data_IF_650936189690
#
_entry.id   IF_650936189690
#
_cell.length_a   1.000
_cell.length_b   1.000
_cell.length_c   1.000
_cell.angle_alpha   90.00
_cell.angle_beta   90.00
_cell.angle_gamma   90.00
#
_symmetry.space_group_name_H-M   'P 1'
#
loop_
_entity.id
_entity.type
_entity.pdbx_description
1 polymer ?
#
# COMPACT_ATOMS: atom_id res chain seq x y z
N UNK A 1 -7.80 -53.02 -22.22
CA UNK A 1 -9.02 -52.91 -21.38
C UNK A 1 -8.35 -52.84 -19.76
N UNK A 2 -7.86 -51.83 -19.22
CA UNK A 2 -8.01 -51.46 -17.96
C UNK A 2 -8.59 -52.65 -17.26
N UNK A 3 -7.22 -53.70 -15.96
CA UNK A 3 -8.05 -54.50 -15.29
C UNK A 3 -8.43 -53.91 -14.00
N UNK A 4 -9.48 -54.02 -13.07
CA UNK A 4 -10.14 -53.72 -12.45
C UNK A 4 -9.46 -53.20 -11.20
N UNK A 5 -8.24 -54.14 -10.90
CA UNK A 5 -7.65 -53.97 -9.34
C UNK A 5 -6.53 -52.28 -9.83
N UNK A 6 -6.27 -52.22 -11.82
CA UNK A 6 -5.39 -51.04 -11.99
C UNK A 6 -5.95 -49.65 -11.85
N UNK A 7 -7.74 -49.46 -11.87
CA UNK A 7 -8.60 -48.27 -11.89
C UNK A 7 -8.58 -48.15 -10.35
N UNK A 8 -8.56 -49.51 -9.79
CA UNK A 8 -8.26 -49.45 -8.21
C UNK A 8 -7.69 -48.13 -7.30
N UNK A 9 -6.14 -48.78 -8.11
CA UNK A 9 -4.91 -48.15 -7.50
C UNK A 9 -4.58 -47.09 -7.95
N UNK A 10 -5.37 -46.75 -9.69
CA UNK A 10 -5.15 -44.89 -9.89
C UNK A 10 -5.98 -44.06 -9.09
N UNK A 11 -7.40 -44.59 -8.60
CA UNK A 11 -8.17 -43.36 -7.94
C UNK A 11 -7.62 -43.41 -6.29
N UNK A 12 -7.06 -44.26 -5.87
CA UNK A 12 -6.34 -44.11 -4.46
C UNK A 12 -5.05 -43.45 -4.52
N UNK A 13 -4.04 -43.45 -5.95
CA UNK A 13 -3.08 -42.29 -6.00
C UNK A 13 -3.39 -41.29 -6.21
N UNK A 14 -5.02 -40.96 -6.85
CA UNK A 14 -5.24 -39.70 -7.34
C UNK A 14 -6.17 -38.66 -6.14
N UNK A 15 -6.43 -39.96 -5.15
CA UNK A 15 -6.84 -39.47 -3.84
C UNK A 15 -6.05 -38.97 -2.95
N UNK A 16 -4.57 -39.45 -2.72
CA UNK A 16 -3.23 -39.13 -2.17
C UNK A 16 -3.33 -37.67 -2.83
N UNK A 17 -3.06 -37.65 -4.15
CA UNK A 17 -2.26 -36.37 -4.39
C UNK A 17 -3.68 -35.44 -4.41
N UNK A 18 -4.49 -35.63 -4.32
CA UNK A 18 -5.75 -34.54 -3.81
C UNK A 18 -5.35 -34.11 -2.52
N UNK A 19 -5.26 -35.50 -1.51
CA UNK A 19 -4.98 -34.77 0.33
C UNK A 19 -4.01 -33.83 0.27
N UNK A 20 -2.72 -34.72 -0.10
CA UNK A 20 -1.09 -33.93 -0.44
C UNK A 20 -1.43 -32.13 -1.17
N UNK A 21 -2.14 -32.23 -2.17
CA UNK A 21 -1.93 -30.90 -2.59
C UNK A 21 -3.15 -29.93 -1.61
N UNK A 22 -4.06 -30.53 -0.58
CA UNK A 22 -5.06 -29.90 0.25
C UNK A 22 -3.98 -29.12 1.01
N UNK A 23 -3.15 -30.27 1.86
CA UNK A 23 -1.85 -29.95 3.12
C UNK A 23 -1.27 -28.50 2.36
N UNK A 24 -0.33 -28.63 1.03
CA UNK A 24 -0.15 -27.51 0.36
C UNK A 24 -0.88 -26.28 0.43
N UNK A 25 -2.01 -26.47 0.07
CA UNK A 25 -3.15 -24.85 0.18
C UNK A 25 -3.13 -24.43 1.16
N UNK A 26 -2.99 -24.89 2.67
CA UNK A 26 -2.78 -24.72 3.67
C UNK A 26 -2.05 -23.75 4.20
N UNK A 27 -0.74 -24.13 4.00
CA UNK A 27 0.72 -23.60 3.32
C UNK A 27 0.95 -22.01 2.91
N UNK A 28 0.06 -22.13 2.08
CA UNK A 28 0.12 -21.12 1.35
C UNK A 28 -1.14 -19.78 1.55
N UNK A 29 -1.51 -20.13 2.87
CA UNK A 29 -2.00 -18.53 3.99
C UNK A 29 -0.56 -18.25 4.66
N UNK A 30 -0.08 -17.09 3.91
CA UNK A 30 0.24 -16.31 4.89
C UNK A 30 0.14 -16.20 6.32
N UNK A 31 0.96 -16.32 7.53
CA UNK A 31 0.41 -16.26 8.71
C UNK A 31 -0.52 -14.61 8.23
N UNK A 32 -1.64 -14.93 8.64
CA UNK A 32 -2.10 -13.45 8.55
C UNK A 32 -1.44 -12.70 9.52
N UNK A 33 -0.86 -11.67 8.30
CA UNK A 33 0.10 -10.34 8.29
C UNK A 33 -0.50 -9.77 9.72
N UNK A 34 -0.49 -9.86 11.11
CA UNK A 34 -1.13 -9.15 12.16
C UNK A 34 -1.19 -7.31 11.56
N UNK A 35 -1.49 -6.77 10.65
CA UNK A 35 -1.53 -5.43 10.57
C UNK A 35 -1.44 -4.61 11.53
N UNK A 36 -1.69 -4.84 12.93
CA UNK A 36 -2.00 -4.38 14.28
C UNK A 36 -0.30 -3.83 14.38
N UNK A 37 0.30 -4.27 14.05
CA UNK A 37 2.14 -3.85 14.37
C UNK A 37 2.57 -2.91 13.67
N UNK A 38 2.15 -3.12 12.09
CA UNK A 38 2.09 -1.99 11.31
C UNK A 38 1.99 -0.52 11.49
N UNK A 39 0.53 -0.54 12.29
CA UNK A 39 -0.17 0.73 12.92
C UNK A 39 0.80 1.74 13.49
N UNK A 40 1.97 1.45 14.73
CA UNK A 40 2.96 1.73 15.22
C UNK A 40 4.13 2.20 14.52
N UNK A 41 4.49 1.57 13.13
CA UNK A 41 5.65 2.36 11.83
C UNK A 41 5.76 3.82 12.42
N UNK A 42 4.96 4.06 12.86
CA UNK A 42 5.00 5.96 12.40
C UNK A 42 4.98 6.75 13.90
N UNK A 43 5.80 7.58 14.17
CA UNK A 43 5.95 8.36 15.20
C UNK A 43 4.61 9.63 15.24
N UNK A 44 3.74 9.97 16.03
CA UNK A 44 2.90 10.94 15.69
C UNK A 44 3.72 12.38 15.32
N UNK A 45 4.86 12.38 15.78
CA UNK A 45 5.49 13.75 15.02
C UNK A 45 5.92 13.44 13.55
N UNK A 46 5.83 12.30 12.97
CA UNK A 46 6.08 12.25 11.64
C UNK A 46 4.92 12.45 10.78
N UNK A 47 3.88 12.18 11.57
CA UNK A 47 2.46 12.42 10.66
C UNK A 47 2.23 13.97 10.47
N UNK A 48 2.69 14.52 11.84
CA UNK A 48 2.58 15.92 11.77
C UNK A 48 3.09 16.93 10.79
N UNK A 49 4.51 16.30 11.06
CA UNK A 49 5.72 16.92 9.97
C UNK A 49 4.81 16.52 8.85
N UNK A 50 4.21 15.48 8.01
CA UNK A 50 3.74 15.13 6.65
C UNK A 50 2.43 16.03 6.75
N UNK A 51 1.78 16.26 7.36
CA UNK A 51 0.49 16.99 7.25
C UNK A 51 0.70 18.56 7.00
N UNK A 52 1.83 19.06 7.76
CA UNK A 52 2.73 19.97 7.46
C UNK A 52 2.81 20.57 6.57
N UNK A 53 3.40 19.75 5.88
CA UNK A 53 3.87 19.93 4.40
C UNK A 53 2.71 19.83 3.58
N UNK A 54 1.96 18.45 3.26
CA UNK A 54 0.54 18.53 2.68
C UNK A 54 -0.11 19.45 2.66
N UNK A 55 -0.53 20.29 3.66
CA UNK A 55 -1.35 21.61 4.12
C UNK A 55 -0.80 22.93 3.28
N UNK A 56 0.85 22.85 3.89
CA UNK A 56 1.66 24.43 2.85
C UNK A 56 1.52 24.31 1.66
N UNK A 57 1.71 22.94 1.30
CA UNK A 57 1.83 22.95 -0.50
C UNK A 57 0.53 23.01 -1.26
N UNK A 58 -0.71 22.61 -0.77
CA UNK A 58 -2.05 22.47 -0.87
C UNK A 58 -2.40 23.52 -1.03
N UNK A 59 -2.50 24.58 0.18
CA UNK A 59 -2.66 26.01 0.03
C UNK A 59 -2.24 27.03 -0.03
N UNK A 60 -0.95 26.73 -0.86
CA UNK A 60 -0.23 27.43 -1.51
C UNK A 60 -0.43 27.42 -2.76
N UNK A 61 -0.81 26.62 -2.96
CA UNK A 61 -1.45 26.00 -4.50
C UNK A 61 -3.03 26.51 -4.73
N UNK A 62 -3.40 26.08 -4.08
CA UNK A 62 -5.41 26.72 -3.93
C UNK A 62 -5.19 28.29 -4.33
N UNK A 63 -4.51 28.74 -2.82
CA UNK A 63 -4.81 30.52 -2.51
C UNK A 63 -3.84 31.09 -3.11
N UNK A 64 -2.57 30.61 -3.45
CA UNK A 64 -1.62 31.61 -4.18
C UNK A 64 -1.74 31.49 -5.37
N UNK A 65 -1.77 30.29 -6.33
CA UNK A 65 -1.38 29.81 -7.48
C UNK A 65 -0.44 29.62 -7.80
N UNK A 66 0.48 29.17 -6.54
CA UNK A 66 1.77 28.52 -6.64
C UNK A 66 2.55 27.04 -6.87
N UNK A 67 2.54 26.72 -8.39
CA UNK A 67 3.06 25.40 -8.75
C UNK A 67 3.80 24.45 -6.96
N UNK A 68 3.40 23.61 -7.11
CA UNK A 68 4.24 22.87 -6.23
C UNK A 68 5.67 22.26 -6.83
N UNK A 69 6.12 21.71 -6.12
CA UNK A 69 7.42 20.88 -6.70
C UNK A 69 7.29 20.00 -7.32
N UNK A 70 8.37 19.50 -8.55
CA UNK A 70 7.54 18.68 -9.39
C UNK A 70 7.86 17.27 -8.59
N UNK A 71 8.43 17.07 -7.68
CA UNK A 71 8.35 15.49 -6.92
C UNK A 71 7.24 15.27 -6.34
N UNK A 72 6.23 16.68 -5.55
CA UNK A 72 5.12 16.28 -5.22
C UNK A 72 4.19 16.85 -5.84
N UNK A 73 3.95 17.27 -7.00
CA UNK A 73 3.13 18.09 -7.87
C UNK A 73 1.63 17.31 -7.79
N UNK A 74 1.83 16.16 -8.39
CA UNK A 74 0.93 14.95 -8.64
C UNK A 74 0.27 14.81 -7.05
N UNK A 75 0.94 14.96 -6.04
CA UNK A 75 0.10 14.56 -5.00
C UNK A 75 -0.63 15.94 -4.29
N UNK A 76 0.15 16.95 -3.90
CA UNK A 76 -0.53 18.16 -4.27
C UNK A 76 -1.92 18.45 -5.11
N UNK A 77 -1.84 18.07 -5.96
CA UNK A 77 -3.08 18.64 -6.98
C UNK A 77 -3.97 17.37 -6.97
N UNK A 78 -3.98 16.20 -6.41
CA UNK A 78 -4.91 15.30 -5.88
C UNK A 78 -5.80 15.90 -5.07
N UNK A 79 -4.91 16.23 -3.84
CA UNK A 79 -5.76 16.54 -2.48
C UNK A 79 -6.24 18.12 -2.92
N UNK A 80 -5.74 18.85 -3.48
CA UNK A 80 -6.21 20.09 -3.90
C UNK A 80 -7.76 19.95 -4.93
N UNK A 81 -7.59 18.48 -5.95
CA UNK A 81 -9.04 18.12 -6.59
C UNK A 81 -10.06 17.77 -5.36
N UNK A 82 -9.46 16.75 -4.48
CA UNK A 82 -10.56 16.43 -3.25
C UNK A 82 -11.25 17.84 -2.54
N UNK A 83 -10.20 18.66 -2.43
CA UNK A 83 -10.90 20.00 -1.56
C UNK A 83 -11.84 20.00 -2.32
N UNK A 84 -11.14 20.59 -3.82
CA UNK A 84 -12.02 21.66 -4.50
C UNK A 84 -13.48 20.86 -4.89
N UNK A 85 -13.56 19.41 -4.92
CA UNK A 85 -14.45 18.98 -5.13
C UNK A 85 -15.81 18.61 -4.02
N UNK A 86 -15.15 19.42 -2.56
CA UNK A 86 -16.32 18.66 -1.27
C UNK A 86 -15.63 17.53 -1.16
N UNK A 87 -14.53 16.51 -1.28
CA UNK A 87 -14.28 15.01 -1.02
C UNK A 87 -13.69 15.28 0.61
N UNK A 88 -13.50 14.38 0.85
CA UNK A 88 -12.50 14.07 2.06
C UNK A 88 -11.22 13.76 1.35
N UNK A 89 -10.30 14.54 2.38
CA UNK A 89 -8.79 14.48 1.80
C UNK A 89 -8.52 13.29 2.06
N UNK A 90 -8.05 12.53 1.03
CA UNK A 90 -7.56 10.68 0.97
C UNK A 90 -6.20 10.45 0.55
N UNK A 91 -5.40 10.56 2.04
CA UNK A 91 -4.04 10.15 1.42
C UNK A 91 -3.82 8.64 0.64
N UNK A 92 -3.71 8.94 -0.36
CA UNK A 92 -3.07 7.82 -1.55
C UNK A 92 -1.65 6.84 -1.01
N UNK A 93 -1.58 5.73 -1.42
CA UNK A 93 0.02 5.43 -0.57
C UNK A 93 0.76 5.82 -1.84
N UNK A 94 0.69 6.09 -2.77
CA UNK A 94 1.46 6.79 -4.11
C UNK A 94 2.02 8.52 -3.65
N UNK A 95 0.68 8.86 -3.25
CA UNK A 95 0.77 10.22 -2.81
C UNK A 95 1.89 10.90 -1.61
N UNK A 96 1.36 9.42 -0.66
CA UNK A 96 1.91 9.70 1.04
C UNK A 96 3.89 9.04 0.17
N UNK A 97 3.77 8.26 -0.41
CA UNK A 97 5.60 7.77 -0.73
C UNK A 97 6.34 9.36 -1.23
N UNK A 98 5.65 9.61 -2.35
CA UNK A 98 5.94 11.00 -3.06
C UNK A 98 6.22 12.05 -2.01
N UNK A 99 5.52 12.53 -1.13
CA UNK A 99 5.91 13.61 0.34
C UNK A 99 6.87 12.89 0.87
N UNK A 100 6.65 11.46 1.42
CA UNK A 100 7.73 11.17 2.45
C UNK A 100 9.23 10.96 1.70
N UNK A 101 9.82 11.00 0.48
CA UNK A 101 10.52 10.95 -0.24
C UNK A 101 11.22 12.17 -0.74
N UNK A 102 10.23 13.43 -0.64
CA UNK A 102 10.46 14.94 -0.83
C UNK A 102 10.96 15.39 0.53
N UNK A 103 10.34 15.50 1.53
CA UNK A 103 11.00 15.28 3.09
C UNK A 103 12.15 15.15 3.19
N UNK A 104 12.46 14.12 3.33
CA UNK A 104 13.84 12.75 3.17
C UNK A 104 15.07 13.89 2.41
N UNK A 105 14.38 13.72 1.52
CA UNK A 105 15.39 15.00 -0.13
C UNK A 105 15.45 16.08 0.96
N UNK A 106 14.91 16.86 1.46
CA UNK A 106 14.92 18.30 1.77
C UNK A 106 15.77 18.42 3.34
N UNK A 107 15.74 17.24 3.82
CA UNK A 107 16.44 17.20 5.10
C UNK A 107 18.24 16.64 4.89
N UNK A 108 18.30 15.99 4.06
CA UNK A 108 19.68 15.50 3.11
C UNK A 108 20.13 16.75 3.04
N UNK A 109 19.80 18.12 2.24
CA UNK A 109 20.08 18.91 1.55
C UNK A 109 20.12 20.03 2.72
N UNK A 110 19.88 20.17 3.31
CA UNK A 110 19.53 20.83 4.84
C UNK A 110 20.89 20.40 5.80
N UNK A 111 21.49 19.45 5.38
CA UNK A 111 22.74 19.19 6.37
C UNK A 111 23.94 19.33 5.38
#
# INVERSE_FOLDING_TARGET
MANARELTALRYQFWEEILDRKHWVMYLQPPILDLSELREVFSKAQQAELAKVIQTHTKAFMVKGKEPPAEIAGAIKNFADDIASGREVTVRAGDYIAVQNFMRAQKKASK
#
